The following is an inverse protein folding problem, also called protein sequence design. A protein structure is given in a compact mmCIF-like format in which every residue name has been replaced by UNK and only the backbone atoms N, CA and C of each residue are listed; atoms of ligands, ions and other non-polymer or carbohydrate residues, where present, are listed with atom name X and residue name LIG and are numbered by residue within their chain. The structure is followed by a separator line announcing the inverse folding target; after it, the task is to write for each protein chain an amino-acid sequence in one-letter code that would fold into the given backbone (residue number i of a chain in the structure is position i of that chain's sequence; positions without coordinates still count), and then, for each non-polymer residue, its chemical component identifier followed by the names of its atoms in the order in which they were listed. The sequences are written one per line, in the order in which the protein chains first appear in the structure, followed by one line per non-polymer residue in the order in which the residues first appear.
data_IF_783698438294
#
_entry.id   IF_783698438294
#
_cell.length_a   1.000
_cell.length_b   1.000
_cell.length_c   1.000
_cell.angle_alpha   90.00
_cell.angle_beta   90.00
_cell.angle_gamma   90.00
#
_symmetry.space_group_name_H-M   'P 1'
#
loop_
_entity.id
_entity.type
_entity.pdbx_description
1 polymer ?
#
# COMPACT_ATOMS: atom_id res chain seq x y z
N UNK A 1 10.13 3.48 -21.02
CA UNK A 1 9.47 4.39 -20.05
C UNK A 1 8.68 3.47 -18.56
N UNK A 2 9.13 3.80 -17.55
CA UNK A 2 8.38 2.38 -16.21
C UNK A 2 7.19 3.05 -16.26
N UNK A 3 6.92 1.73 -16.42
CA UNK A 3 5.57 1.77 -15.41
C UNK A 3 4.99 1.19 -14.32
N UNK A 4 4.50 1.81 -13.34
CA UNK A 4 3.94 1.37 -11.68
C UNK A 4 2.66 1.37 -11.68
N UNK A 5 2.42 0.03 -10.90
CA UNK A 5 1.09 -0.55 -10.50
C UNK A 5 0.83 0.38 -8.99
N UNK A 6 -0.63 0.83 -9.02
CA UNK A 6 -0.47 1.60 -7.85
C UNK A 6 -1.93 0.79 -7.54
N UNK A 7 -2.10 -0.04 -6.14
CA UNK A 7 -2.94 -0.36 -5.30
C UNK A 7 -4.13 0.48 -4.28
N UNK A 8 -4.95 0.47 -4.59
CA UNK A 8 -6.48 1.20 -4.05
C UNK A 8 -7.51 1.06 -3.29
N UNK A 9 -7.27 0.89 -2.44
CA UNK A 9 -8.64 0.80 -1.26
C UNK A 9 -9.63 1.35 -0.93
N UNK A 10 -10.30 2.11 -1.68
CA UNK A 10 -11.51 2.94 -1.99
C UNK A 10 -10.92 4.73 -1.24
N UNK A 11 -11.52 5.80 -1.13
CA UNK A 11 -11.63 6.72 -1.04
C UNK A 11 -11.75 7.45 0.48
N UNK A 12 -11.21 7.56 1.09
CA UNK A 12 -11.22 8.26 2.45
C UNK A 12 -10.67 7.63 3.63
N UNK A 13 -9.57 8.27 4.58
CA UNK A 13 -8.74 7.35 5.09
C UNK A 13 -8.92 6.49 6.74
N UNK A 14 -10.97 6.83 7.01
CA UNK A 14 -11.70 5.81 7.98
C UNK A 14 -12.01 4.40 6.77
N UNK A 15 -12.14 4.34 6.01
CA UNK A 15 -12.98 3.43 5.13
C UNK A 15 -12.28 2.99 4.07
N UNK A 16 -11.15 3.65 3.21
CA UNK A 16 -10.82 3.78 1.38
C UNK A 16 -9.26 3.99 2.04
N UNK A 17 -8.92 4.20 0.66
CA UNK A 17 -7.13 4.97 0.74
C UNK A 17 -7.27 6.18 1.23
N UNK A 18 -6.00 6.52 1.93
CA UNK A 18 -6.17 8.25 2.44
C UNK A 18 -5.20 8.70 0.93
N UNK A 19 -6.17 9.64 1.30
CA UNK A 19 -6.59 10.79 -0.01
C UNK A 19 -4.91 11.78 -0.48
N UNK A 20 -4.92 11.93 0.64
CA UNK A 20 -3.24 12.62 0.25
C UNK A 20 -2.01 12.18 -0.06
N UNK A 21 -1.85 10.88 0.73
CA UNK A 21 -1.16 9.68 0.72
C UNK A 21 -0.91 8.94 -0.91
N UNK A 22 -2.19 8.92 -1.44
CA UNK A 22 -2.86 8.37 -2.72
C UNK A 22 -2.41 9.26 -3.91
N UNK A 23 -2.85 11.01 -3.65
CA UNK A 23 -2.38 11.80 -4.12
C UNK A 23 -1.02 12.31 -4.57
N UNK A 24 -0.33 12.61 -3.20
CA UNK A 24 1.06 12.24 -3.17
C UNK A 24 2.09 11.25 -4.34
N UNK A 25 1.67 10.27 -3.70
CA UNK A 25 2.34 8.99 -4.73
C UNK A 25 2.00 8.96 -6.13
N UNK A 26 1.05 9.51 -6.33
CA UNK A 26 0.46 9.58 -8.01
C UNK A 26 1.44 11.28 -8.42
N UNK A 27 1.39 12.20 -7.52
CA UNK A 27 2.07 12.97 -8.18
C UNK A 27 3.67 12.86 -8.23
N UNK A 28 4.28 12.61 -7.38
CA UNK A 28 5.64 11.74 -7.62
C UNK A 28 5.91 11.04 -8.35
N UNK A 29 4.82 10.40 -8.76
CA UNK A 29 4.80 8.95 -9.90
C UNK A 29 5.13 9.99 -11.42
N UNK A 30 4.08 10.94 -11.37
CA UNK A 30 3.86 11.87 -12.46
C UNK A 30 5.35 13.05 -12.73
N UNK A 31 5.53 13.40 -11.55
CA UNK A 31 6.66 14.30 -11.58
C UNK A 31 8.05 13.50 -12.37
N UNK A 32 8.27 12.41 -11.97
CA UNK A 32 9.21 11.33 -12.67
C UNK A 32 8.92 10.87 -13.81
N UNK A 33 7.94 11.28 -14.49
CA UNK A 33 7.27 10.60 -16.14
C UNK A 33 7.21 9.03 -15.70
N UNK A 34 7.15 8.55 -14.75
CA UNK A 34 6.06 7.22 -15.05
C UNK A 34 5.08 7.36 -15.39
N UNK A 35 4.55 5.58 -16.17
CA UNK A 35 3.54 5.36 -16.74
C UNK A 35 2.74 4.77 -14.93
N UNK A 36 1.52 5.21 -14.80
CA UNK A 36 0.81 4.68 -14.10
C UNK A 36 -0.49 3.49 -13.96
N UNK A 37 -0.52 2.41 -13.33
CA UNK A 37 -1.61 1.48 -13.55
C UNK A 37 -2.46 1.29 -12.36
N UNK A 38 -3.32 2.25 -12.16
CA UNK A 38 -4.41 2.30 -10.89
C UNK A 38 -5.16 1.11 -11.19
N UNK A 39 -5.47 0.25 -9.75
CA UNK A 39 -6.16 -0.52 -9.53
C UNK A 39 -6.73 -0.51 -8.04
N UNK A 40 -8.11 -1.94 -7.99
CA UNK A 40 -8.31 -2.13 -7.10
C UNK A 40 -9.30 -3.20 -7.05
N UNK A 41 -9.76 -3.91 -5.65
CA UNK A 41 -10.61 -4.76 -5.81
C UNK A 41 -12.22 -4.37 -6.08
N UNK A 42 -12.83 -5.32 -7.07
CA UNK A 42 -14.34 -4.97 -7.36
C UNK A 42 -14.97 -5.58 -6.29
N UNK A 43 -15.04 -4.94 -5.13
CA UNK A 43 -15.50 -5.14 -3.68
C UNK A 43 -16.41 -4.37 -3.46
N UNK A 44 -17.48 -4.87 -2.42
CA UNK A 44 -18.14 -3.86 -1.51
C UNK A 44 -17.35 -3.59 -0.25
N UNK A 45 -17.33 -2.07 0.48
CA UNK A 45 -16.16 -2.12 1.20
C UNK A 45 -16.59 -2.67 2.80
N UNK A 46 -15.71 -2.84 3.64
CA UNK A 46 -16.37 -3.65 5.06
C UNK A 46 -16.45 -2.13 5.53
N UNK A 47 -16.99 -1.52 5.62
CA UNK A 47 -17.74 -0.17 6.25
C UNK A 47 -17.59 0.70 5.17
N UNK A 48 -18.70 1.55 5.76
CA UNK A 48 -18.92 3.19 4.99
C UNK A 48 -18.78 4.25 6.42
N UNK A 49 -17.58 4.78 6.22
CA UNK A 49 -17.69 5.92 7.39
C UNK A 49 -17.75 7.13 6.85
N UNK A 50 -19.27 8.27 8.12
CA UNK A 50 -19.14 9.31 8.20
C UNK A 50 -17.77 10.00 8.48
N UNK A 51 -16.40 10.94 7.46
CA UNK A 51 -15.35 11.10 7.94
C UNK A 51 -15.70 12.69 8.67
N UNK A 52 -16.90 13.01 8.77
CA UNK A 52 -16.82 14.46 9.86
C UNK A 52 -16.83 13.95 11.06
N UNK A 53 -17.93 13.15 11.47
CA UNK A 53 -18.11 12.25 12.40
C UNK A 53 -17.07 10.88 13.14
N UNK A 54 -17.06 10.09 12.03
CA UNK A 54 -15.70 9.34 12.43
C UNK A 54 -16.27 8.36 12.41
N UNK A 55 -18.25 8.13 12.58
CA UNK A 55 -19.07 6.67 13.23
C UNK A 55 -19.25 5.92 11.51
N UNK A 56 -19.44 5.15 11.63
CA UNK A 56 -19.97 4.07 10.41
C UNK A 56 -21.20 4.14 9.92
N UNK A 57 -21.54 4.19 9.01
CA UNK A 57 -23.05 4.46 8.30
C UNK A 57 -23.55 3.18 7.63
N UNK A 58 -24.60 2.30 8.86
CA UNK A 58 -24.42 1.11 8.80
C UNK A 58 -25.56 0.64 7.87
N UNK A 59 -26.27 1.69 7.14
CA UNK A 59 -27.11 1.65 6.24
C UNK A 59 -26.52 1.96 4.85
N UNK A 60 -25.55 2.31 4.62
CA UNK A 60 -24.46 2.73 3.29
C UNK A 60 -23.82 1.43 3.05
N UNK A 61 -23.51 1.09 1.64
CA UNK A 61 -22.59 0.59 1.09
C UNK A 61 -22.15 1.14 0.22
N UNK A 62 -20.70 1.28 -0.17
CA UNK A 62 -20.09 1.62 -1.03
C UNK A 62 -19.08 0.37 -1.79
N UNK A 63 -18.64 0.71 -3.07
CA UNK A 63 -17.54 -0.70 -3.41
C UNK A 63 -16.10 0.37 -3.81
N UNK A 64 -15.63 -0.87 -3.58
CA UNK A 64 -14.03 -0.13 -3.08
C UNK A 64 -13.34 -0.05 -4.67
N UNK A 65 -13.80 -0.51 -5.44
CA UNK A 65 -13.43 0.07 -7.40
C UNK A 65 -13.72 0.77 -7.53
N UNK A 66 -14.66 1.51 -7.42
CA UNK A 66 -15.59 2.81 -7.94
C UNK A 66 -14.98 3.99 -6.79
N UNK A 67 -14.97 3.78 -5.29
CA UNK A 67 -14.41 4.73 -4.67
C UNK A 67 -13.23 4.73 -5.11
N UNK A 68 -12.34 4.20 -5.47
CA UNK A 68 -11.19 4.07 -5.74
C UNK A 68 -10.57 5.03 -7.02
N UNK A 69 -11.93 5.13 -8.53
CA UNK A 69 -12.15 5.86 -9.23
C UNK A 69 -11.94 7.19 -8.96
N UNK A 70 -12.26 7.68 -8.04
CA UNK A 70 -12.42 9.25 -7.54
C UNK A 70 -11.10 10.07 -7.34
N UNK A 71 -10.11 9.12 -6.57
CA UNK A 71 -8.64 9.24 -6.82
C UNK A 71 -8.05 8.87 -8.18
N UNK A 72 -8.18 7.73 -8.77
CA UNK A 72 -7.30 7.70 -10.06
C UNK A 72 -8.14 8.37 -11.27
N UNK A 73 -9.61 9.12 -10.68
CA UNK A 73 -10.00 10.01 -11.79
C UNK A 73 -11.08 9.37 -13.42
N UNK A 74 -11.19 7.84 -12.80
CA UNK A 74 -12.01 7.33 -13.58
C UNK A 74 -11.26 6.35 -14.39
N UNK A 75 -9.58 6.37 -14.01
CA UNK A 75 -8.82 5.46 -15.12
C UNK A 75 -8.41 4.53 -14.30
N UNK A 76 -8.69 3.26 -13.76
CA UNK A 76 -8.55 2.45 -12.91
C UNK A 76 -8.63 1.22 -13.44
N UNK A 77 -8.57 0.21 -12.96
CA UNK A 77 -8.69 -1.43 -13.48
C UNK A 77 -9.51 -2.47 -12.12
N UNK A 78 -10.42 -2.95 -12.84
CA UNK A 78 -10.66 -4.41 -11.41
C UNK A 78 -8.95 -5.22 -11.50
N UNK A 79 -8.66 -5.42 -9.81
CA UNK A 79 -7.89 -6.00 -9.68
C UNK A 79 -7.55 -7.51 -10.15
N UNK A 80 -8.74 -8.35 -10.73
CA UNK A 80 -9.28 -9.80 -10.98
C UNK A 80 -8.50 -9.38 -12.54
N UNK A 81 -8.47 -8.11 -13.32
CA UNK A 81 -7.59 -7.83 -14.69
C UNK A 81 -6.42 -7.86 -14.59
N UNK A 82 -5.53 -7.74 -13.62
CA UNK A 82 -4.45 -6.86 -13.60
C UNK A 82 -3.38 -8.24 -13.18
N UNK A 83 -1.98 -7.94 -13.71
CA UNK A 83 -1.13 -9.19 -13.54
C UNK A 83 0.22 -8.65 -13.21
N UNK A 84 1.10 -9.16 -12.51
CA UNK A 84 2.04 -8.46 -12.33
C UNK A 84 3.41 -8.15 -13.52
N UNK A 85 2.99 -9.01 -14.42
CA UNK A 85 3.72 -8.53 -15.85
C UNK A 85 3.63 -6.64 -16.30
N UNK A 86 1.86 -6.26 -15.79
CA UNK A 86 1.52 -4.97 -16.62
C UNK A 86 2.30 -4.14 -15.93
N UNK A 87 3.12 -4.26 -15.06
CA UNK A 87 4.02 -3.14 -14.09
C UNK A 87 5.26 -3.22 -13.94
N UNK A 88 6.25 -2.62 -13.66
CA UNK A 88 7.65 -2.51 -13.46
C UNK A 88 7.53 -2.64 -11.80
N UNK A 89 7.12 -2.14 -11.28
CA UNK A 89 7.06 -1.58 -9.74
C UNK A 89 5.26 -1.62 -9.43
N UNK A 90 5.20 -2.29 -8.26
CA UNK A 90 3.96 -1.96 -7.20
C UNK A 90 3.88 -1.05 -5.92
N UNK A 91 2.99 0.20 -6.29
CA UNK A 91 3.00 0.93 -4.73
C UNK A 91 1.78 0.81 -3.89
N UNK A 92 1.52 0.18 -2.92
CA UNK A 92 0.40 0.14 -1.74
C UNK A 92 0.33 1.96 -0.91
N UNK A 93 -0.43 2.86 -1.42
CA UNK A 93 -0.67 3.86 -0.30
C UNK A 93 -1.72 3.52 0.07
N UNK A 94 -2.51 3.80 1.56
CA UNK A 94 -2.68 3.30 2.50
C UNK A 94 -3.64 4.14 3.23
N UNK A 95 -4.63 3.58 3.92
CA UNK A 95 -4.75 4.23 5.30
C UNK A 95 -5.94 2.67 5.88
N UNK A 96 -7.02 3.08 6.75
CA UNK A 96 -7.54 1.82 7.07
C UNK A 96 -8.07 1.39 5.93
N UNK A 97 -8.56 1.67 5.08
CA UNK A 97 -8.92 0.86 3.27
C UNK A 97 -7.90 -0.19 3.19
N UNK A 98 -6.60 0.03 2.97
CA UNK A 98 -5.56 -0.76 3.07
C UNK A 98 -5.84 -2.46 4.42
N UNK A 99 -6.37 -1.33 5.26
CA UNK A 99 -6.42 -2.60 6.72
C UNK A 99 -7.87 -3.27 6.91
N UNK A 100 -9.08 -2.60 5.58
CA UNK A 100 -10.21 -3.22 6.58
C UNK A 100 -10.28 -3.68 4.93
N UNK A 101 -10.08 -3.45 3.53
CA UNK A 101 -10.55 -3.95 2.28
C UNK A 101 -9.65 -4.58 1.74
N UNK A 102 -8.12 -4.24 1.43
CA UNK A 102 -6.94 -5.19 0.98
C UNK A 102 -7.08 -6.27 2.17
N UNK A 103 -6.87 -6.37 2.82
CA UNK A 103 -6.94 -6.99 4.08
C UNK A 103 -8.11 -7.39 5.44
N UNK A 104 -8.34 -7.87 6.33
CA UNK A 104 -9.00 -7.59 7.69
C UNK A 104 -8.17 -7.12 9.22
N UNK A 105 -7.07 -6.71 8.75
CA UNK A 105 -6.07 -6.80 9.87
C UNK A 105 -6.68 -5.27 11.01
N UNK A 106 -7.62 -4.55 10.52
CA UNK A 106 -8.03 -3.47 11.61
C UNK A 106 -9.03 -4.30 12.32
N UNK A 107 -9.55 -5.46 11.78
CA UNK A 107 -10.55 -6.55 12.83
C UNK A 107 -9.98 -7.92 13.57
N UNK A 108 -9.26 -8.32 12.79
CA UNK A 108 -8.34 -9.77 12.94
C UNK A 108 -6.71 -9.68 13.66
N UNK A 109 -6.43 -8.36 13.73
CA UNK A 109 -5.39 -8.04 13.81
C UNK A 109 -3.89 -9.62 13.24
N UNK A 110 -3.04 -10.14 14.16
CA UNK A 110 -1.79 -10.91 13.52
C UNK A 110 -2.77 -12.10 13.04
N UNK A 111 -4.52 -12.40 12.96
CA UNK A 111 -4.71 -13.35 12.55
C UNK A 111 -5.68 -12.95 11.10
N UNK A 112 -5.27 -11.44 10.44
CA UNK A 112 -5.69 -11.32 9.46
C UNK A 112 -5.52 -12.30 8.19
N UNK A 113 -6.10 -12.34 7.39
CA UNK A 113 -6.33 -12.65 5.95
C UNK A 113 -6.47 -11.48 4.98
N UNK A 114 -5.49 -11.52 3.49
CA UNK A 114 -5.83 -10.46 2.73
C UNK A 114 -6.56 -11.08 1.63
N UNK A 115 -7.30 -9.97 0.86
CA UNK A 115 -8.11 -10.36 -0.33
C UNK A 115 -7.18 -11.05 -1.02
N UNK A 116 -7.73 -12.20 -2.41
CA UNK A 116 -6.86 -13.62 -2.70
C UNK A 116 -6.38 -12.62 -3.76
N UNK A 117 -7.15 -12.06 -4.55
CA UNK A 117 -6.68 -10.98 -5.58
C UNK A 117 -5.48 -10.43 -5.76
N UNK A 118 -5.39 -9.05 -4.54
CA UNK A 118 -4.07 -8.53 -3.87
C UNK A 118 -3.08 -9.59 -3.69
N UNK A 119 -3.57 -10.35 -2.78
CA UNK A 119 -2.48 -11.13 -2.36
C UNK A 119 -1.80 -11.40 -3.38
N UNK A 120 -2.45 -12.21 -3.99
CA UNK A 120 -1.75 -13.11 -5.77
C UNK A 120 -0.65 -11.53 -5.89
N UNK A 121 -1.34 -10.82 -6.50
CA UNK A 121 -0.70 -9.71 -7.19
C UNK A 121 0.52 -8.81 -6.38
N UNK A 122 0.61 -9.16 -5.35
CA UNK A 122 1.72 -8.87 -4.26
C UNK A 122 3.02 -9.97 -4.58
N UNK A 123 2.07 -11.33 -4.04
CA UNK A 123 3.58 -12.50 -4.79
C UNK A 123 3.90 -12.23 -5.73
N UNK A 124 3.07 -12.29 -6.82
CA UNK A 124 3.48 -12.66 -7.86
C UNK A 124 4.67 -11.15 -8.67
N UNK A 125 4.27 -9.83 -8.02
CA UNK A 125 5.31 -8.58 -7.77
C UNK A 125 6.68 -9.10 -7.49
N UNK A 126 6.35 -9.37 -5.82
CA UNK A 126 8.02 -10.09 -5.08
C UNK A 126 8.99 -11.15 -6.01
N UNK A 127 7.91 -12.44 -6.34
CA UNK A 127 8.39 -13.60 -6.88
C UNK A 127 8.93 -13.17 -8.47
N UNK A 128 8.71 -12.47 -8.91
CA UNK A 128 9.32 -11.04 -10.13
C UNK A 128 10.29 -10.70 -9.84
N UNK A 129 11.27 -10.44 -8.75
CA UNK A 129 12.18 -9.54 -8.31
C UNK A 129 11.68 -7.91 -8.68
N UNK A 130 9.99 -7.84 -8.74
CA UNK A 130 10.42 -6.12 -8.84
C UNK A 130 9.85 -5.54 -7.90
N UNK A 131 10.01 -4.16 -7.57
CA UNK A 131 10.08 -3.66 -6.18
C UNK A 131 8.61 -3.36 -5.79
N UNK A 132 8.22 -3.35 -4.44
CA UNK A 132 7.02 -3.08 -3.27
C UNK A 132 7.25 -2.37 -2.73
N UNK A 133 6.29 -1.07 -3.24
CA UNK A 133 6.56 0.50 -2.02
C UNK A 133 5.07 -0.30 -1.11
N UNK A 134 5.25 0.11 -0.22
CA UNK A 134 3.91 0.37 1.09
C UNK A 134 4.02 1.36 1.88
N UNK A 135 3.33 2.28 2.12
CA UNK A 135 3.01 3.40 3.01
C UNK A 135 2.31 3.49 4.34
N UNK A 136 2.68 3.94 5.09
CA UNK A 136 1.38 4.04 6.44
C UNK A 136 1.48 2.58 6.86
N UNK A 137 0.12 2.18 6.48
CA UNK A 137 -0.58 1.08 7.06
C UNK A 137 -0.46 -0.30 6.35
N UNK A 138 -0.05 0.03 5.33
CA UNK A 138 -0.09 -1.01 3.92
C UNK A 138 1.30 -2.09 4.56
N UNK A 139 2.52 -1.90 5.12
CA UNK A 139 3.20 -2.78 5.62
C UNK A 139 2.43 -4.12 6.34
N UNK A 140 1.52 -3.69 7.29
CA UNK A 140 0.56 -4.61 7.37
C UNK A 140 0.10 -5.69 6.59
N UNK A 141 -0.98 -5.23 5.42
CA UNK A 141 -1.14 -6.06 4.52
C UNK A 141 -0.11 -6.95 3.62
N UNK A 142 1.08 -6.30 3.58
CA UNK A 142 2.46 -6.97 3.30
C UNK A 142 2.78 -8.08 3.76
N UNK A 143 2.81 -7.88 5.29
CA UNK A 143 3.29 -8.98 6.03
C UNK A 143 2.26 -10.28 6.04
N UNK A 144 0.91 -9.48 5.92
CA UNK A 144 -0.86 -10.86 6.05
C UNK A 144 -0.40 -12.03 5.12
N UNK A 145 0.13 -11.37 3.57
CA UNK A 145 0.30 -11.48 2.74
C UNK A 145 1.66 -12.38 2.78
N UNK A 146 2.33 -12.28 3.66
CA UNK A 146 3.77 -12.89 3.11
C UNK A 146 3.89 -14.20 4.48
N UNK A 147 2.95 -13.95 5.24
CA UNK A 147 3.04 -14.99 6.31
C UNK A 147 3.05 -16.19 6.08
N UNK A 148 4.48 -17.17 6.66
CA UNK A 148 4.43 -18.46 6.47
C UNK A 148 4.86 -18.92 4.72
N UNK A 149 5.36 -17.47 4.01
CA UNK A 149 5.67 -18.00 3.16
C UNK A 149 7.66 -17.73 3.11
N UNK A 150 8.51 -17.88 2.51
CA UNK A 150 9.77 -17.86 2.36
C UNK A 150 10.28 -16.58 2.40
N UNK A 151 9.23 -15.81 2.03
CA UNK A 151 9.82 -13.93 2.61
C UNK A 151 9.16 -13.35 3.89
N UNK A 152 10.70 -12.99 4.52
CA UNK A 152 9.90 -12.28 5.60
C UNK A 152 10.58 -11.16 5.61
N UNK A 153 9.44 -10.36 5.11
CA UNK A 153 9.73 -8.89 5.01
C UNK A 153 10.28 -7.93 5.74
N UNK A 154 10.97 -6.65 5.89
CA UNK A 154 12.18 -6.12 6.80
C UNK A 154 10.75 -4.83 6.36
N UNK A 155 10.12 -4.27 7.97
CA UNK A 155 9.16 -3.35 7.13
C UNK A 155 9.10 -2.13 8.28
N UNK A 156 8.78 -1.13 8.28
CA UNK A 156 8.07 -0.05 8.86
C UNK A 156 6.79 0.78 8.87
N UNK A 157 6.10 1.06 9.60
CA UNK A 157 5.31 1.73 10.21
C UNK A 157 5.34 2.81 11.11
N UNK A 158 6.35 2.98 11.72
CA UNK A 158 6.85 3.95 12.62
C UNK A 158 7.19 3.54 13.53
N UNK A 159 6.65 4.30 14.78
CA UNK A 159 6.94 4.10 16.28
C UNK A 159 5.94 3.41 17.22
N UNK A 160 4.40 2.99 16.86
CA UNK A 160 3.56 2.30 17.11
C UNK A 160 3.61 0.60 17.57
N UNK A 161 3.74 0.46 18.87
CA UNK A 161 4.49 -0.37 19.17
C UNK A 161 3.69 -1.27 19.53
N UNK A 162 2.28 -1.14 19.27
CA UNK A 162 0.88 -1.89 19.17
C UNK A 162 1.11 -2.94 17.97
N UNK A 163 1.54 -2.08 16.82
CA UNK A 163 0.96 -2.13 15.41
C UNK A 163 2.37 -2.96 15.45
N UNK A 164 3.69 -2.91 15.52
CA UNK A 164 4.85 -3.14 15.21
C UNK A 164 4.95 -4.65 16.37
N UNK A 165 4.18 -4.91 17.08
CA UNK A 165 4.28 -6.08 17.74
C UNK A 165 3.12 -7.13 16.71
N UNK A 166 2.10 -6.48 16.43
CA UNK A 166 1.29 -7.43 15.79
C UNK A 166 1.81 -7.98 14.39
N UNK A 167 3.04 -6.91 13.68
CA UNK A 167 3.63 -7.43 13.00
C UNK A 167 4.64 -8.47 12.61
N UNK A 168 5.16 -8.20 13.89
CA UNK A 168 6.34 -9.31 14.04
C UNK A 168 5.50 -10.51 14.68
N UNK A 169 3.97 -10.75 15.14
CA UNK A 169 3.72 -11.88 15.49
C UNK A 169 2.96 -12.76 14.29
N UNK A 170 2.96 -11.96 13.10
CA UNK A 170 2.58 -12.43 11.68
C UNK A 170 4.45 -13.04 10.93
N UNK A 171 5.25 -12.26 11.05
CA UNK A 171 6.51 -12.94 10.96
C UNK A 171 7.17 -12.19 10.00
N UNK A 172 6.55 -10.21 10.41
CA UNK A 172 7.94 -9.76 9.46
C UNK A 172 8.70 -8.95 10.58
N UNK A 173 9.74 -8.45 10.19
CA UNK A 173 10.66 -8.14 10.74
C UNK A 173 10.59 -6.05 10.69
N UNK A 174 10.00 -5.75 11.98
CA UNK A 174 10.11 -4.70 12.19
C UNK A 174 10.86 -3.49 12.58
N UNK A 175 11.16 -2.49 11.49
CA UNK A 175 12.12 -2.01 12.51
C UNK A 175 11.76 -0.41 12.44
N UNK A 176 11.60 0.16 13.71
CA UNK A 176 11.25 2.05 13.74
C UNK A 176 12.03 2.52 12.39
N UNK A 177 11.27 3.48 12.26
CA UNK A 177 11.94 4.81 11.19
C UNK A 177 11.05 6.41 11.79
N UNK A 178 11.39 7.24 11.85
CA UNK A 178 11.15 8.51 11.98
C UNK A 178 9.84 8.99 10.35
N UNK A 179 9.26 9.89 10.49
CA UNK A 179 7.96 10.53 9.36
C UNK A 179 8.84 10.51 7.99
N UNK A 180 10.10 11.32 7.70
CA UNK A 180 10.92 11.42 6.43
C UNK A 180 11.26 10.57 6.35
N UNK A 181 11.78 9.27 6.80
CA UNK A 181 12.90 8.31 6.49
C UNK A 181 11.85 7.23 5.82
N UNK A 182 12.35 5.79 5.50
CA UNK A 182 12.10 4.63 4.24
C UNK A 182 12.57 3.90 5.07
N UNK A 183 12.25 2.70 5.05
CA UNK A 183 12.76 1.33 5.46
C UNK A 183 13.38 0.74 3.98
N UNK A 184 14.51 0.08 3.81
CA UNK A 184 14.55 -1.06 2.56
C UNK A 184 15.00 -2.18 2.55
N UNK A 185 14.10 -3.00 2.36
CA UNK A 185 14.67 -4.21 2.83
C UNK A 185 14.74 -4.86 0.68
N UNK A 186 16.55 -4.59 1.02
CA UNK A 186 17.21 -5.61 -0.33
C UNK A 186 16.75 -6.47 -0.66
N UNK A 187 16.93 -7.43 0.22
CA UNK A 187 16.55 -9.26 0.10
C UNK A 187 15.32 -9.60 -0.76
N UNK A 188 14.15 -8.88 -0.58
CA UNK A 188 12.81 -8.93 -1.01
C UNK A 188 12.69 -7.50 -1.97
N UNK A 189 13.42 -6.80 -2.32
CA UNK A 189 12.90 -5.23 -2.79
C UNK A 189 11.65 -4.91 -2.49
N UNK A 190 11.54 -4.71 -0.93
CA UNK A 190 10.79 -3.82 -0.48
C UNK A 190 10.82 -2.55 0.22
N UNK A 191 10.67 -1.79 0.13
CA UNK A 191 9.98 -0.15 0.78
C UNK A 191 8.96 0.39 1.55
N UNK A 192 9.23 0.69 2.46
CA UNK A 192 8.01 1.14 3.49
C UNK A 192 8.19 2.41 4.39
N UNK A 193 7.40 3.34 4.32
CA UNK A 193 7.40 4.81 4.82
C UNK A 193 6.45 4.67 6.08
N UNK A 194 6.37 5.35 7.29
CA UNK A 194 5.15 5.66 8.30
C UNK A 194 4.23 6.69 7.45
N UNK A 195 4.70 7.78 6.82
CA UNK A 195 3.66 8.92 6.47
C UNK A 195 2.83 8.92 7.52
N UNK A 196 1.20 9.10 7.17
CA UNK A 196 0.10 9.54 8.46
C UNK A 196 -0.04 8.44 9.54
N UNK A 197 1.16 7.54 9.72
CA UNK A 197 1.11 6.49 10.99
C UNK A 197 1.93 7.58 12.20
N UNK A 198 2.97 8.97 11.67
CA UNK A 198 3.75 9.35 12.64
C UNK A 198 3.17 11.33 11.81
N UNK A 199 3.15 11.39 10.75
CA UNK A 199 3.11 12.62 10.54
C UNK A 199 1.93 13.64 10.99
N UNK A 200 1.83 14.57 11.49
CA UNK A 200 1.43 15.20 11.68
C UNK A 200 0.49 16.38 10.75
N UNK A 201 1.44 16.82 9.35
CA UNK A 201 0.60 17.39 8.01
C UNK A 201 1.56 16.92 7.28
N UNK A 202 0.18 17.13 5.93
CA UNK A 202 0.65 16.56 4.29
C UNK A 202 2.18 16.98 4.16
N UNK A 203 2.92 17.73 4.40
CA UNK A 203 4.03 18.09 3.99
C UNK A 203 5.55 17.34 4.81
N UNK A 204 4.74 16.03 5.90
CA UNK A 204 5.61 15.43 6.50
C UNK A 204 5.22 14.40 5.85
N UNK A 205 3.91 14.12 5.67
CA UNK A 205 3.85 12.95 4.73
C UNK A 205 4.35 12.70 3.33
N UNK A 206 4.54 13.65 3.02
CA UNK A 206 5.08 13.71 1.57
C UNK A 206 6.68 13.34 1.67
N UNK A 207 7.28 13.93 2.56
CA UNK A 207 8.90 13.53 2.61
C UNK A 207 8.64 12.12 2.62
N UNK A 208 8.31 11.42 3.44
CA UNK A 208 8.65 9.94 3.60
C UNK A 208 7.95 9.49 1.91
N UNK A 209 7.13 9.58 1.34
CA UNK A 209 6.29 9.39 0.29
C UNK A 209 7.23 9.59 -0.94
N UNK A 210 7.69 10.35 -1.01
CA UNK A 210 8.18 10.76 -2.45
C UNK A 210 10.20 10.43 -2.00
N UNK A 211 10.25 10.02 -0.90
CA UNK A 211 11.55 9.18 -0.52
C UNK A 211 11.23 7.76 -1.39
N UNK A 212 10.38 7.02 -0.81
CA UNK A 212 9.78 6.03 -1.12
C UNK A 212 9.29 5.75 -2.44
N UNK A 213 9.15 6.70 -3.37
CA UNK A 213 8.97 6.85 -4.58
C UNK A 213 10.23 7.05 -5.51
N UNK A 214 10.91 7.95 -5.14
CA UNK A 214 12.36 7.78 -5.57
C UNK A 214 13.13 6.46 -5.74
N UNK A 215 13.23 6.04 -4.19
CA UNK A 215 13.77 4.56 -4.39
C UNK A 215 12.95 3.13 -5.00
N UNK A 216 12.12 3.45 -5.09
CA UNK A 216 10.90 2.05 -6.07
C UNK A 216 11.32 2.28 -7.75
N UNK A 217 11.16 3.72 -7.98
CA UNK A 217 12.10 3.63 -9.33
C UNK A 217 13.28 3.53 -9.34
N UNK A 218 14.30 3.69 -8.37
CA UNK A 218 15.61 3.53 -8.54
C UNK A 218 16.43 2.02 -9.20
N UNK A 219 14.85 1.13 -8.13
CA UNK A 219 15.54 -0.47 -7.96
C UNK A 219 14.84 -0.90 -9.49
N UNK A 220 13.90 -0.28 -10.03
CA UNK A 220 13.54 -0.46 -11.10
C UNK A 220 14.80 -0.61 -12.24
N UNK A 221 15.22 0.58 -12.83
CA UNK A 221 16.34 0.82 -13.22
C UNK A 221 17.54 -0.14 -12.67
N UNK A 222 17.71 -0.69 -11.70
CA UNK A 222 18.96 -2.02 -11.45
C UNK A 222 18.87 -2.85 -12.24
N UNK A 223 17.62 -3.02 -12.33
CA UNK A 223 17.04 -4.52 -12.64
C UNK A 223 17.69 -4.64 -14.14
N UNK A 224 17.67 -3.89 -15.12
CA UNK A 224 17.78 -3.67 -16.05
C UNK A 224 19.18 -3.63 -16.98
N UNK A 225 20.32 -3.72 -15.80
CA UNK A 225 21.93 -3.63 -15.62
C UNK A 225 22.18 -5.10 -15.24
N UNK A 226 21.27 -6.65 -14.86
CA UNK A 226 21.87 -7.58 -14.47
C UNK A 226 21.59 -8.91 -15.27
N UNK A 227 20.85 -8.72 -16.89
CA UNK A 227 20.15 -9.41 -17.42
C UNK A 227 21.20 -9.37 -18.78
#
# INVERSE_FOLDING_TARGET
MVVIGVCLAGSGVYDGSEIHESVITLLALSRAGATVICFAPDMPQMHVVNHLTGEVSPNETRNVLIESARIARGDIRSAADCSATDWDALIVPAAFGAAKNLCDFAVAGASAQAHPEIARLLQETVAARKPLGVVCIAPALCATVFRGSNVEPSLTIGTDEGTADALSMIGAQHQPRNVDEILIDETNRIVSTPAYMLADSIAEAAHGIEKLVDEVLKMTASSECSS
#
